data_IF_300181099226
#
_entry.id   IF_300181099226
#
_cell.length_a   1.000
_cell.length_b   1.000
_cell.length_c   1.000
_cell.angle_alpha   90.00
_cell.angle_beta   90.00
_cell.angle_gamma   90.00
#
_symmetry.space_group_name_H-M   'P 1'
#
loop_
_entity.id
_entity.type
_entity.pdbx_description
1 polymer ?
#
# COMPACT_ATOMS: atom_id res chain seq x y z
N UNK A 1 -6.34 -23.43 3.67
CA UNK A 1 -5.82 -22.04 2.73
C UNK A 1 -6.06 -21.53 1.32
N UNK A 2 -6.31 -22.75 0.29
CA UNK A 2 -6.82 -22.04 -0.92
C UNK A 2 -7.95 -21.73 -1.45
N UNK A 3 -8.95 -21.89 -0.82
CA UNK A 3 -10.48 -21.80 -0.84
C UNK A 3 -10.49 -20.65 -0.04
N UNK A 4 -9.64 -20.30 0.88
CA UNK A 4 -10.01 -18.95 2.02
C UNK A 4 -9.35 -17.71 0.89
N UNK A 5 -8.30 -17.61 0.55
CA UNK A 5 -7.25 -17.28 -0.63
C UNK A 5 -8.63 -16.96 -2.04
N UNK A 6 -8.77 -17.63 -2.62
CA UNK A 6 -9.93 -17.54 -3.82
C UNK A 6 -11.53 -16.98 -2.72
N UNK A 7 -11.85 -16.94 -1.98
CA UNK A 7 -12.96 -16.36 -1.45
C UNK A 7 -12.33 -14.72 -0.99
N UNK A 8 -11.54 -14.51 -0.39
CA UNK A 8 -11.21 -13.23 -0.19
C UNK A 8 -11.03 -12.48 -1.23
N UNK A 9 -10.08 -13.01 -2.84
CA UNK A 9 -9.91 -12.32 -3.80
C UNK A 9 -11.14 -11.84 -4.57
N UNK A 10 -11.80 -13.09 -4.41
CA UNK A 10 -13.75 -12.83 -5.53
C UNK A 10 -14.18 -12.13 -4.22
N UNK A 11 -14.61 -11.96 -2.64
CA UNK A 11 -15.26 -11.12 -1.98
C UNK A 11 -14.46 -9.25 -2.02
N UNK A 12 -12.91 -8.91 -2.04
CA UNK A 12 -12.69 -7.90 -2.16
C UNK A 12 -13.10 -7.44 -3.46
N UNK A 13 -12.80 -8.22 -4.59
CA UNK A 13 -13.18 -7.98 -5.89
C UNK A 13 -14.92 -7.34 -6.20
N UNK A 14 -15.42 -8.06 -5.49
CA UNK A 14 -17.10 -7.68 -5.56
C UNK A 14 -17.26 -6.75 -4.65
N UNK A 15 -16.83 -6.85 -3.68
CA UNK A 15 -17.01 -5.57 -2.90
C UNK A 15 -16.47 -4.08 -3.52
N UNK A 16 -15.26 -4.22 -3.72
CA UNK A 16 -14.82 -2.87 -4.63
C UNK A 16 -16.07 -2.21 -5.81
N UNK A 17 -16.11 -3.42 -6.45
CA UNK A 17 -16.99 -3.28 -7.68
C UNK A 17 -18.32 -2.87 -7.56
N UNK A 18 -18.77 -3.16 -6.56
CA UNK A 18 -19.98 -2.59 -5.86
C UNK A 18 -20.53 -1.43 -5.02
N UNK A 19 -19.67 -1.54 -4.51
CA UNK A 19 -19.26 0.03 -3.29
C UNK A 19 -18.40 0.84 -4.48
N UNK A 20 -17.43 0.64 -5.15
CA UNK A 20 -17.42 2.12 -6.08
C UNK A 20 -18.08 2.93 -6.46
N UNK A 21 -18.95 2.62 -7.29
CA UNK A 21 -20.05 4.03 -8.35
C UNK A 21 -20.64 4.58 -6.88
N UNK A 22 -20.93 4.24 -5.33
CA UNK A 22 -21.51 4.81 -4.72
C UNK A 22 -20.19 5.80 -3.83
N UNK A 23 -19.41 5.01 -4.07
CA UNK A 23 -17.88 6.20 -2.92
C UNK A 23 -17.38 7.22 -4.03
N UNK A 24 -17.95 7.18 -5.47
CA UNK A 24 -17.23 7.83 -6.50
C UNK A 24 -18.71 9.42 -6.03
N UNK A 25 -19.81 8.36 -5.89
CA UNK A 25 -20.74 9.80 -6.18
C UNK A 25 -20.78 10.54 -4.38
N UNK A 26 -20.24 9.66 -3.69
CA UNK A 26 -19.39 10.19 -2.10
C UNK A 26 -18.73 11.50 -2.44
N UNK A 27 -17.61 10.88 -2.93
CA UNK A 27 -16.40 11.86 -2.86
C UNK A 27 -16.25 13.16 -3.93
N UNK A 28 -17.68 13.31 -4.87
CA UNK A 28 -17.86 14.10 -5.81
C UNK A 28 -18.63 15.05 -4.88
N UNK A 29 -19.75 14.40 -3.94
CA UNK A 29 -20.95 15.27 -3.11
C UNK A 29 -19.64 15.69 -1.99
N UNK A 30 -18.75 15.73 -1.42
CA UNK A 30 -18.06 16.04 -0.48
C UNK A 30 -17.11 16.86 -0.78
N UNK A 31 -17.12 17.60 -2.39
CA UNK A 31 -16.49 18.22 -3.33
C UNK A 31 -14.78 17.88 -3.14
N UNK A 32 -14.51 16.65 -3.40
CA UNK A 32 -12.87 15.97 -3.62
C UNK A 32 -12.94 15.86 -4.88
N UNK A 33 -12.93 16.58 -5.58
CA UNK A 33 -13.37 16.60 -7.27
C UNK A 33 -11.44 17.57 -7.16
N UNK A 34 -10.60 17.38 -7.82
CA UNK A 34 -9.31 17.86 -8.68
C UNK A 34 -10.00 19.22 -8.95
N UNK A 35 -9.39 20.39 -8.31
CA UNK A 35 -9.44 21.84 -8.50
C UNK A 35 -8.29 21.90 -9.84
N UNK A 36 -9.29 22.08 -10.79
CA UNK A 36 -8.43 22.29 -12.51
C UNK A 36 -7.28 23.64 -11.84
N UNK A 37 -5.99 23.86 -12.06
CA UNK A 37 -4.99 24.59 -12.01
C UNK A 37 -5.40 25.51 -13.60
N UNK A 38 -5.67 26.60 -13.59
CA UNK A 38 -6.28 27.29 -15.21
C UNK A 38 -4.39 27.25 -16.06
N UNK A 39 -3.61 27.03 -15.58
CA UNK A 39 -2.44 27.14 -16.17
C UNK A 39 -1.22 26.09 -16.51
N UNK A 40 -2.44 24.54 -16.15
CA UNK A 40 -1.89 23.56 -17.78
C UNK A 40 -1.80 23.20 -18.88
N UNK A 41 -1.71 22.44 -19.76
CA UNK A 41 -1.77 22.06 -21.39
C UNK A 41 -2.66 21.22 -20.78
N UNK A 42 -3.03 21.57 -22.41
CA UNK A 42 -5.21 21.06 -22.70
C UNK A 42 -5.46 19.76 -22.19
N UNK A 43 -4.11 18.80 -22.48
CA UNK A 43 -4.49 17.59 -22.03
C UNK A 43 -5.15 17.60 -20.77
N UNK A 44 -4.72 18.17 -19.29
CA UNK A 44 -4.95 18.11 -18.24
C UNK A 44 -6.47 18.48 -17.96
N UNK A 45 -7.12 19.43 -18.49
CA UNK A 45 -8.35 20.06 -18.50
C UNK A 45 -9.32 18.84 -18.95
N UNK A 46 -9.19 17.49 -19.53
CA UNK A 46 -10.14 16.52 -19.86
C UNK A 46 -9.92 16.01 -18.11
N UNK A 47 -9.45 15.62 -17.13
CA UNK A 47 -9.37 14.75 -16.17
C UNK A 47 -10.40 15.67 -15.09
N UNK A 48 -10.23 16.88 -15.17
CA UNK A 48 -11.58 17.68 -14.10
C UNK A 48 -12.58 16.88 -13.75
N UNK A 49 -13.02 17.22 -12.89
CA UNK A 49 -13.84 16.29 -12.00
C UNK A 49 -14.06 14.83 -11.49
N UNK A 50 -12.76 14.03 -11.59
CA UNK A 50 -12.30 12.45 -11.43
C UNK A 50 -12.09 12.90 -9.66
N UNK A 51 -12.91 12.44 -8.89
CA UNK A 51 -12.48 12.36 -7.52
C UNK A 51 -11.13 11.39 -6.78
N UNK A 52 -10.61 12.33 -6.76
CA UNK A 52 -9.00 11.85 -6.04
C UNK A 52 -9.59 10.92 -4.43
N UNK A 53 -8.26 9.75 -4.25
CA UNK A 53 -8.24 8.92 -3.22
C UNK A 53 -9.38 7.81 -3.31
N UNK A 54 -9.13 7.10 -4.42
CA UNK A 54 -9.87 6.19 -4.57
C UNK A 54 -9.52 4.70 -4.09
N UNK A 55 -8.37 4.20 -4.01
CA UNK A 55 -7.47 4.26 -3.06
C UNK A 55 -7.80 3.58 -1.33
N UNK A 56 -8.56 4.64 -0.89
CA UNK A 56 -8.87 4.63 0.35
C UNK A 56 -9.90 3.30 0.57
N UNK A 57 -10.71 3.60 -0.49
CA UNK A 57 -11.94 2.36 -0.47
C UNK A 57 -11.13 0.49 -0.52
N UNK A 58 -10.08 0.70 -1.00
CA UNK A 58 -9.16 -0.61 -1.39
C UNK A 58 -8.62 -0.59 -0.10
N UNK A 59 -8.36 0.15 0.73
CA UNK A 59 -7.66 0.09 2.20
C UNK A 59 -8.70 -0.27 2.97
N UNK A 60 -9.93 0.50 2.97
CA UNK A 60 -11.18 0.24 3.56
C UNK A 60 -11.63 -1.49 3.61
N UNK A 61 -11.82 -1.92 2.33
CA UNK A 61 -12.20 -3.17 1.91
C UNK A 61 -11.10 -4.58 2.22
N UNK A 62 -9.86 -4.44 2.53
CA UNK A 62 -9.46 -5.17 2.72
C UNK A 62 -8.98 -4.96 4.08
N UNK A 63 -9.07 -4.25 5.14
CA UNK A 63 -8.89 -4.39 6.54
C UNK A 63 -10.00 -4.84 6.76
N UNK A 64 -11.29 -4.75 6.51
CA UNK A 64 -12.75 -5.27 6.79
C UNK A 64 -12.85 -6.95 6.31
N UNK A 65 -12.23 -7.18 5.07
CA UNK A 65 -12.08 -8.40 4.69
C UNK A 65 -10.90 -8.90 5.74
N UNK A 66 -9.93 -8.58 6.00
CA UNK A 66 -9.11 -9.36 6.96
C UNK A 66 -9.40 -9.52 7.96
N UNK A 67 -9.54 -8.43 9.17
CA UNK A 67 -10.80 -8.87 10.04
C UNK A 67 -11.91 -9.70 10.56
N UNK A 68 -12.59 -9.76 9.51
CA UNK A 68 -13.71 -10.77 9.33
C UNK A 68 -13.86 -12.26 8.83
N UNK A 69 -12.62 -12.47 8.01
CA UNK A 69 -12.07 -13.66 7.63
C UNK A 69 -11.12 -14.32 8.44
N UNK A 70 -9.99 -13.45 9.50
CA UNK A 70 -8.76 -13.57 9.32
C UNK A 70 -9.05 -13.42 11.33
N UNK A 71 -10.12 -12.54 11.64
CA UNK A 71 -9.84 -12.15 13.30
C UNK A 71 -8.64 -11.29 13.76
N UNK A 72 -8.24 -11.80 14.86
CA UNK A 72 -6.65 -10.37 15.12
C UNK A 72 -5.45 -11.44 14.69
N UNK A 73 -4.68 -9.98 14.09
CA UNK A 73 -3.00 -10.34 13.43
C UNK A 73 -2.49 -11.27 14.29
N UNK A 74 -1.60 -11.99 13.87
CA UNK A 74 -0.95 -12.65 14.22
C UNK A 74 0.56 -11.87 13.73
N UNK A 75 1.65 -12.02 14.50
CA UNK A 75 2.62 -11.35 13.92
C UNK A 75 3.23 -11.15 13.07
N UNK A 76 3.34 -11.86 12.19
CA UNK A 76 3.41 -12.17 10.84
C UNK A 76 2.85 -10.95 10.12
N UNK A 77 1.22 -10.33 10.34
CA UNK A 77 0.75 -9.83 9.41
C UNK A 77 0.76 -8.35 9.76
N UNK A 78 1.13 -8.60 11.15
CA UNK A 78 1.46 -6.88 11.80
C UNK A 78 2.17 -5.74 10.99
N UNK A 79 3.15 -6.04 10.90
CA UNK A 79 4.15 -5.47 9.71
C UNK A 79 3.40 -4.70 8.48
N UNK A 80 2.77 -5.78 7.48
CA UNK A 80 1.95 -5.38 6.18
C UNK A 80 0.95 -4.59 6.36
N UNK A 81 0.35 -4.92 7.40
CA UNK A 81 -1.20 -4.21 7.96
C UNK A 81 -0.67 -2.76 8.27
N UNK A 82 0.00 -3.15 9.11
CA UNK A 82 0.50 -0.87 9.71
C UNK A 82 0.80 -0.51 8.72
N UNK A 83 1.99 -1.28 8.08
CA UNK A 83 2.43 -0.42 6.53
C UNK A 83 1.50 0.16 5.24
N UNK A 84 0.40 -0.72 5.32
CA UNK A 84 -0.99 -0.55 4.41
C UNK A 84 -1.86 0.52 4.92
N UNK A 85 -1.78 0.25 6.58
CA UNK A 85 -2.90 1.66 7.30
C UNK A 85 -2.26 3.44 7.36
N UNK A 86 -1.18 2.91 7.55
CA UNK A 86 -0.12 4.07 8.04
C UNK A 86 0.59 5.10 6.79
N UNK A 87 0.92 4.29 5.99
CA UNK A 87 1.43 4.80 4.36
C UNK A 87 0.00 5.06 3.58
N UNK A 88 -1.39 3.91 3.24
CA UNK A 88 -2.31 4.76 3.46
C UNK A 88 -3.39 6.21 4.27
N UNK A 89 -2.79 6.31 5.30
CA UNK A 89 -3.36 7.65 5.53
C UNK A 89 -2.48 8.82 5.64
N UNK A 90 -1.28 8.33 5.32
CA UNK A 90 -0.26 9.52 4.61
C UNK A 90 -1.08 9.86 3.44
N UNK A 91 -0.93 9.14 2.21
CA UNK A 91 -1.46 9.50 0.94
C UNK A 91 -3.12 9.76 1.16
N UNK A 92 -4.44 9.90 2.12
CA UNK A 92 -5.28 10.45 2.08
C UNK A 92 -5.13 11.39 2.96
N UNK A 93 -4.38 11.57 3.82
CA UNK A 93 -3.91 12.93 3.92
C UNK A 93 -3.81 14.15 3.11
N UNK A 94 -2.53 13.29 2.04
CA UNK A 94 -2.41 13.99 0.89
C UNK A 94 -2.82 14.39 0.24
N UNK A 95 -4.03 14.00 -0.63
CA UNK A 95 -5.09 14.12 -0.95
C UNK A 95 -6.36 14.37 -0.56
N UNK A 96 -6.34 14.90 0.60
CA UNK A 96 -7.14 15.47 0.96
C UNK A 96 -6.58 17.23 1.47
N UNK A 97 -5.44 17.24 1.54
CA UNK A 97 -4.83 18.72 1.69
C UNK A 97 -4.85 19.14 0.21
N UNK A 98 -4.83 18.67 -0.83
CA UNK A 98 -4.27 18.96 -2.10
C UNK A 98 -5.86 18.95 -3.06
N UNK A 99 -6.85 18.41 -2.43
CA UNK A 99 -7.96 18.74 -2.96
C UNK A 99 -9.01 20.29 -1.97
N UNK A 100 -8.08 20.39 -1.11
CA UNK A 100 -8.47 21.73 -0.46
C UNK A 100 -7.77 22.79 -0.76
N UNK A 101 -6.25 22.91 -0.85
CA UNK A 101 -5.42 23.77 -1.05
C UNK A 101 -4.60 23.68 -2.44
N UNK A 102 -5.05 22.73 -3.15
CA UNK A 102 -3.96 22.90 -4.61
C UNK A 102 -2.87 22.29 -4.73
N UNK A 103 -2.31 22.01 -3.41
CA UNK A 103 -0.81 21.69 -2.86
C UNK A 103 -1.12 20.19 -1.53
N UNK A 104 -0.49 19.20 -2.37
CA UNK A 104 -0.19 18.31 -1.41
C UNK A 104 0.59 18.64 -0.16
N UNK A 105 0.90 17.60 0.24
CA UNK A 105 1.76 17.49 1.64
C UNK A 105 3.44 17.88 1.27
N UNK A 106 4.29 18.87 1.86
CA UNK A 106 5.78 19.08 1.33
C UNK A 106 6.22 17.72 1.14
N UNK A 107 7.00 17.49 0.41
CA UNK A 107 7.57 16.30 0.34
C UNK A 107 8.65 15.81 1.05
N UNK A 108 9.14 16.98 2.20
CA UNK A 108 9.93 16.94 3.21
C UNK A 108 9.53 15.82 4.58
N UNK A 109 7.64 16.47 4.44
CA UNK A 109 7.45 15.92 5.51
C UNK A 109 6.50 14.60 5.59
N UNK A 110 6.59 14.10 4.10
CA UNK A 110 6.53 12.57 3.28
C UNK A 110 6.98 12.14 3.56
N UNK A 111 8.51 12.41 3.62
CA UNK A 111 9.79 11.39 3.70
C UNK A 111 9.39 11.20 5.23
N UNK A 112 9.65 12.54 6.06
CA UNK A 112 10.03 12.01 7.21
C UNK A 112 9.02 11.33 7.56
N UNK A 113 7.50 11.26 7.77
CA UNK A 113 6.61 10.34 8.15
C UNK A 113 7.32 8.97 7.90
N UNK A 114 7.55 8.84 6.06
CA UNK A 114 7.69 7.18 5.57
C UNK A 114 8.72 6.83 6.46
N UNK A 115 10.04 7.62 6.46
CA UNK A 115 10.82 6.96 7.12
C UNK A 115 10.80 6.51 8.61
N UNK A 116 10.22 7.29 9.74
CA UNK A 116 9.65 6.79 10.49
C UNK A 116 8.80 5.56 10.69
N UNK A 117 7.60 5.20 9.87
CA UNK A 117 6.80 4.04 9.64
C UNK A 117 7.41 2.87 9.08
N UNK A 118 8.63 3.07 8.58
CA UNK A 118 9.62 2.45 7.09
C UNK A 118 10.81 1.72 8.71
N UNK A 119 10.83 2.93 9.39
CA UNK A 119 12.34 2.36 10.28
C UNK A 119 11.16 1.22 11.81
N UNK A 120 9.94 2.00 12.03
CA UNK A 120 8.98 0.90 13.06
C UNK A 120 8.81 -0.31 12.66
N UNK A 121 8.47 -0.24 11.51
CA UNK A 121 7.90 -1.50 10.31
C UNK A 121 9.29 -2.42 10.22
N UNK A 122 9.66 -2.13 9.93
CA UNK A 122 11.13 -2.85 9.89
C UNK A 122 11.95 -3.50 10.55
N UNK A 123 12.08 -2.49 12.31
CA UNK A 123 11.92 -3.20 13.21
C UNK A 123 11.01 -4.09 14.05
N UNK A 124 10.21 -4.07 13.55
CA UNK A 124 8.80 -5.11 13.32
C UNK A 124 9.34 -6.71 13.54
N UNK A 125 9.59 -6.42 11.79
CA UNK A 125 9.93 -7.67 11.21
C UNK A 125 11.14 -8.38 11.65
N UNK A 126 12.10 -7.37 11.62
CA UNK A 126 12.81 -8.11 12.39
C UNK A 126 13.38 -8.58 13.96
N UNK A 127 12.21 -8.06 14.57
CA UNK A 127 11.95 -8.16 16.13
C UNK A 127 10.87 -10.13 15.94
N UNK A 128 10.31 -9.97 14.84
CA UNK A 128 9.43 -10.96 14.57
C UNK A 128 10.20 -12.47 13.96
N UNK A 129 11.41 -12.05 13.23
CA UNK A 129 11.68 -13.03 12.37
C UNK A 129 13.08 -13.31 12.95
N UNK A 130 14.05 -12.33 13.30
CA UNK A 130 15.26 -12.39 14.02
C UNK A 130 16.02 -12.63 12.63
N UNK A 131 15.88 -12.03 11.24
CA UNK A 131 16.57 -12.42 10.44
C UNK A 131 18.33 -11.85 10.27
N UNK A 132 18.84 -12.58 10.48
CA UNK A 132 20.21 -12.82 9.97
C UNK A 132 20.99 -13.45 8.89
N UNK A 133 20.41 -13.92 7.58
CA UNK A 133 20.41 -14.36 6.22
C UNK A 133 19.49 -13.35 5.54
N UNK A 134 19.72 -13.22 4.28
CA UNK A 134 18.84 -12.77 2.84
C UNK A 134 18.89 -13.31 1.62
N UNK A 135 18.05 -13.91 0.73
CA UNK A 135 18.38 -14.59 -0.10
C UNK A 135 18.50 -14.01 -1.40
N UNK A 136 19.76 -14.12 -1.60
CA UNK A 136 19.74 -13.41 -3.03
C UNK A 136 19.54 -14.39 -4.57
N UNK A 137 18.97 -14.08 -5.08
CA UNK A 137 18.90 -14.90 -6.55
C UNK A 137 19.95 -15.12 -7.03
N UNK A 138 20.27 -16.69 -7.35
CA UNK A 138 21.14 -17.39 -8.48
C UNK A 138 22.53 -17.44 -7.39
N UNK A 139 22.45 -17.14 -6.18
CA UNK A 139 23.70 -16.92 -4.91
C UNK A 139 23.41 -17.90 -3.73
N UNK A 140 22.12 -17.83 -3.10
CA UNK A 140 21.48 -18.19 -1.93
C UNK A 140 21.31 -17.41 -1.03
N UNK A 141 21.91 -17.92 0.50
CA UNK A 141 21.57 -17.15 1.51
C UNK A 141 22.52 -15.97 1.66
N UNK A 142 22.62 -15.14 2.19
CA UNK A 142 24.23 -14.35 2.33
C UNK A 142 23.72 -13.57 3.83
N UNK A 143 24.48 -13.47 4.53
CA UNK A 143 24.53 -12.98 6.13
C UNK A 143 24.16 -12.12 6.15
N UNK A 144 23.57 -11.55 6.89
CA UNK A 144 23.44 -9.59 6.93
C UNK A 144 23.35 -9.53 8.51
N UNK A 145 24.11 -8.43 9.08
CA UNK A 145 23.61 -7.98 10.67
C UNK A 145 22.27 -7.49 10.59
N UNK A 146 21.68 -7.80 12.06
CA UNK A 146 20.18 -7.19 12.06
C UNK A 146 20.16 -5.68 12.05
N UNK A 147 20.63 -5.05 12.33
CA UNK A 147 20.62 -3.35 12.35
C UNK A 147 20.74 -2.80 10.75
N UNK A 148 21.17 -3.79 9.47
CA UNK A 148 21.44 -3.54 8.48
C UNK A 148 20.37 -4.19 7.85
N UNK A 149 20.12 -5.44 8.14
CA UNK A 149 18.45 -5.58 7.49
C UNK A 149 17.22 -4.98 7.43
N UNK A 150 17.65 -3.93 9.03
CA UNK A 150 16.32 -3.07 9.12
C UNK A 150 16.57 -1.70 8.34
N UNK A 151 17.66 -1.79 8.38
CA UNK A 151 18.04 -0.49 7.07
C UNK A 151 17.97 -0.50 5.90
N UNK A 152 17.88 -1.75 5.21
CA UNK A 152 17.78 -2.35 4.36
C UNK A 152 16.36 -2.58 3.86
N UNK A 153 15.33 -3.15 4.83
CA UNK A 153 14.22 -3.10 5.06
C UNK A 153 13.24 -1.98 4.88
N UNK A 154 13.95 -1.20 5.48
CA UNK A 154 13.21 0.48 5.62
C UNK A 154 13.74 1.41 4.61
N UNK A 155 14.53 1.17 3.96
CA UNK A 155 14.57 1.70 2.55
C UNK A 155 14.21 1.04 1.34
N UNK A 156 14.00 -0.41 1.28
CA UNK A 156 12.66 -1.26 0.13
C UNK A 156 11.42 -0.83 0.98
N UNK A 157 10.60 -0.10 1.91
CA UNK A 157 9.55 0.19 2.02
C UNK A 157 9.61 2.00 1.32
N UNK A 158 10.30 2.49 1.81
CA UNK A 158 10.27 3.76 1.28
C UNK A 158 10.56 3.87 -0.15
N UNK A 159 10.87 3.11 -0.80
CA UNK A 159 11.77 3.08 -2.37
C UNK A 159 10.43 2.41 -2.89
N UNK A 160 9.55 1.38 -2.51
CA UNK A 160 8.29 0.62 -3.07
C UNK A 160 7.15 1.71 -3.39
N UNK A 161 7.35 2.58 -1.50
CA UNK A 161 6.06 3.66 -1.87
C UNK A 161 6.04 4.84 -2.52
N UNK A 162 7.47 5.26 -2.84
CA UNK A 162 7.75 6.17 -3.65
C UNK A 162 7.58 5.97 -5.01
N UNK A 163 8.60 4.99 -5.47
CA UNK A 163 7.87 3.90 -6.72
C UNK A 163 7.02 3.57 -7.21
N UNK A 164 5.67 3.67 -6.53
CA UNK A 164 4.40 2.95 -6.94
C UNK A 164 3.82 4.65 -7.00
N UNK A 165 3.87 5.73 -6.42
CA UNK A 165 3.31 6.77 -6.25
C UNK A 165 3.66 7.80 -7.25
N UNK A 166 5.07 7.02 -8.30
CA UNK A 166 5.40 8.22 -9.71
C UNK A 166 4.55 7.66 -10.72
N UNK A 167 4.82 6.15 -10.15
CA UNK A 167 3.60 4.75 -11.72
C UNK A 167 2.66 5.57 -11.67
N UNK A 168 1.98 6.51 -10.58
CA UNK A 168 0.53 6.30 -10.54
C UNK A 168 0.34 7.64 -11.76
N UNK A 169 1.21 7.98 -12.43
CA UNK A 169 0.48 9.65 -13.25
C UNK A 169 -0.75 9.16 -14.62
N UNK A 170 -0.26 7.69 -14.44
CA UNK A 170 -1.31 7.52 -15.99
C UNK A 170 -2.56 6.54 -15.23
N UNK A 171 -3.66 6.94 -15.98
CA UNK A 171 -4.76 6.22 -15.63
C UNK A 171 -4.34 4.37 -15.81
N UNK A 172 -4.96 3.92 -14.60
CA UNK A 172 -4.77 2.59 -14.40
C UNK A 172 -2.94 1.70 -14.75
N UNK A 173 -2.25 3.10 -15.34
CA UNK A 173 -0.65 1.98 -14.90
C UNK A 173 -0.68 1.74 -14.03
N UNK A 174 -0.95 2.49 -12.41
CA UNK A 174 0.18 1.74 -11.17
C UNK A 174 -1.05 0.36 -10.94
N UNK A 175 -2.27 0.40 -11.07
CA UNK A 175 -3.38 -0.65 -10.76
C UNK A 175 -2.82 -1.78 -11.78
N UNK A 176 -2.73 -1.49 -13.05
CA UNK A 176 -2.25 -2.97 -13.96
C UNK A 176 -0.85 -3.30 -13.28
N UNK A 177 0.57 -2.42 -13.37
CA UNK A 177 1.83 -3.22 -12.73
C UNK A 177 1.04 -3.16 -11.31
N UNK A 178 0.40 -3.41 -10.25
CA UNK A 178 0.69 -3.57 -9.37
C UNK A 178 -0.08 -5.40 -9.17
N UNK A 179 -1.05 -5.47 -9.74
CA UNK A 179 -1.52 -6.55 -10.32
C UNK A 179 -0.15 -8.28 -10.56
N UNK A 180 0.41 -7.58 -11.33
CA UNK A 180 1.52 -8.76 -11.45
C UNK A 180 2.02 -8.88 -9.96
N UNK A 181 2.57 -7.79 -9.70
CA UNK A 181 3.21 -7.73 -8.21
C UNK A 181 2.49 -8.54 -7.30
N UNK A 182 1.40 -8.05 -6.93
CA UNK A 182 0.64 -8.57 -5.61
C UNK A 182 0.44 -10.38 -6.14
N UNK A 183 0.56 -10.25 -7.61
CA UNK A 183 0.27 -12.37 -7.75
C UNK A 183 1.71 -12.52 -7.68
N UNK A 184 2.96 -12.11 -8.08
CA UNK A 184 4.02 -12.46 -7.70
C UNK A 184 4.45 -12.82 -5.93
N UNK A 185 4.05 -11.75 -5.34
CA UNK A 185 4.29 -12.22 -3.76
C UNK A 185 3.21 -13.05 -3.35
N UNK A 186 1.96 -12.97 -3.65
CA UNK A 186 1.17 -14.13 -3.23
C UNK A 186 1.70 -15.36 -3.58
N UNK A 187 2.16 -15.65 -4.95
CA UNK A 187 3.03 -17.14 -5.04
C UNK A 187 4.08 -17.75 -4.01
N UNK A 188 4.88 -16.49 -4.02
CA UNK A 188 6.09 -16.12 -3.29
C UNK A 188 5.47 -17.47 -1.74
N UNK A 189 4.81 -16.16 -0.76
CA UNK A 189 4.14 -15.94 0.01
C UNK A 189 3.40 -18.06 0.18
N UNK A 190 2.88 -18.28 -0.69
CA UNK A 190 2.56 -19.63 -0.74
C UNK A 190 3.89 -20.71 -0.87
N UNK A 191 4.67 -20.48 -1.31
CA UNK A 191 5.77 -21.68 -1.46
C UNK A 191 6.51 -21.42 -0.52
N UNK A 192 6.15 -19.99 0.18
CA UNK A 192 7.94 -19.96 1.44
C UNK A 192 7.17 -20.18 2.61
N UNK A 193 6.73 -21.37 3.11
CA UNK A 193 6.57 -21.34 4.82
C UNK A 193 7.64 -21.11 5.34
N UNK A 194 7.84 -20.12 6.19
CA UNK A 194 8.54 -19.65 7.08
C UNK A 194 7.70 -20.10 8.07
N UNK A 195 8.47 -20.80 9.34
CA UNK A 195 8.04 -21.17 10.66
C UNK A 195 7.78 -19.90 11.34
N UNK A 196 6.16 -19.58 11.50
CA UNK A 196 5.67 -18.54 12.05
C UNK A 196 6.10 -18.53 13.64
N UNK A 197 6.44 -17.29 14.35
CA UNK A 197 6.57 -17.25 15.76
C UNK A 197 5.75 -17.55 16.54
N UNK A 198 4.46 -17.35 16.19
CA UNK A 198 3.27 -17.91 17.15
C UNK A 198 2.55 -19.25 16.75
N UNK A 199 3.08 -20.20 16.14
CA UNK A 199 3.07 -21.48 15.33
C UNK A 199 3.98 -22.24 15.68
#
# INVERSE_FOLDING_TARGET
>A
MTVELIQGLLLAFALVVILMPGYIRLLQAVGMGKRIRAEGPEAHLAKGGTPTMGGLLIIVVVIVLFFLLRGFPQRAIIAPLATLLLVGVLGAADDILNARTGEGIRARHKILWLMVVAAVVAYQIQSTYSIDEIAVPFVGAVGIAPWLFIAFAAFAIIAASNGVNLTDGLDGLAGGTLIFAFVAFMLIALLNIVPQPDG
#
